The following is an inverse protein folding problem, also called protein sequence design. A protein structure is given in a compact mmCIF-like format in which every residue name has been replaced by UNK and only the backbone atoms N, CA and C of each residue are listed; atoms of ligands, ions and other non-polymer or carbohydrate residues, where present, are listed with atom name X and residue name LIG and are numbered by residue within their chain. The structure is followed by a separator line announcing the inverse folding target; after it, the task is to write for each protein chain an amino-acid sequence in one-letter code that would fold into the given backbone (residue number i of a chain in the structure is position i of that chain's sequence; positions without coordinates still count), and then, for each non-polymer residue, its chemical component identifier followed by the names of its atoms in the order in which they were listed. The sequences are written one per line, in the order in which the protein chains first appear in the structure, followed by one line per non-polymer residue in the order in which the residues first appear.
data_IF_932638926387
#
_entry.id   IF_932638926387
#
_cell.length_a   1.000
_cell.length_b   1.000
_cell.length_c   1.000
_cell.angle_alpha   90.00
_cell.angle_beta   90.00
_cell.angle_gamma   90.00
#
_symmetry.space_group_name_H-M   'P 1'
#
loop_
_entity.id
_entity.type
_entity.pdbx_description
1 polymer ?
#
# COMPACT_ATOMS: atom_id res chain seq x y z
N UNK A 1 43.64 -2.81 -9.59
CA UNK A 1 43.17 -3.66 -8.68
C UNK A 1 42.06 -4.10 -8.16
N UNK A 2 41.75 -4.83 -9.01
CA UNK A 2 39.97 -5.06 -8.99
C UNK A 2 39.79 -5.89 -7.18
N UNK A 3 39.08 -5.16 -7.09
CA UNK A 3 38.59 -5.76 -5.23
C UNK A 3 37.12 -6.59 -5.76
N UNK A 4 37.21 -7.81 -5.38
CA UNK A 4 36.33 -8.94 -5.24
C UNK A 4 35.88 -8.71 -4.57
N UNK A 5 34.48 -8.34 -4.24
CA UNK A 5 33.08 -8.19 -3.33
C UNK A 5 32.96 -9.69 -2.74
N UNK A 6 33.04 -9.77 -1.45
CA UNK A 6 32.58 -11.31 -1.26
C UNK A 6 31.11 -11.54 -1.63
N UNK A 7 31.24 -12.71 -2.43
CA UNK A 7 30.04 -13.37 -2.73
C UNK A 7 29.29 -14.14 -1.83
N UNK A 8 28.30 -13.33 -0.94
CA UNK A 8 27.16 -13.74 0.63
C UNK A 8 26.90 -15.13 -0.18
N UNK A 9 27.39 -16.58 0.09
CA UNK A 9 26.51 -17.89 -0.13
C UNK A 9 25.58 -18.08 0.39
N UNK A 10 24.63 -17.50 0.00
CA UNK A 10 23.13 -18.17 0.52
C UNK A 10 23.51 -19.52 1.09
N UNK A 11 22.96 -19.63 2.55
CA UNK A 11 23.00 -21.42 3.16
C UNK A 11 21.25 -21.34 2.53
N UNK A 12 21.37 -22.94 1.85
CA UNK A 12 19.42 -22.91 1.31
C UNK A 12 19.29 -23.96 2.56
N UNK A 13 18.20 -23.75 3.37
CA UNK A 13 17.99 -24.40 4.37
C UNK A 13 16.97 -25.65 4.18
N UNK A 14 16.48 -26.53 5.00
CA UNK A 14 15.28 -27.52 5.12
C UNK A 14 13.96 -26.27 5.30
N UNK A 15 12.71 -27.29 4.72
CA UNK A 15 11.63 -26.48 4.97
C UNK A 15 11.59 -26.22 6.44
N UNK A 16 11.60 -27.59 7.42
CA UNK A 16 11.48 -27.68 8.56
C UNK A 16 12.66 -26.24 9.76
N UNK A 17 13.83 -26.41 9.01
CA UNK A 17 14.78 -25.61 9.76
C UNK A 17 14.14 -24.04 9.29
N UNK A 18 14.10 -23.92 7.96
CA UNK A 18 13.11 -22.28 7.84
C UNK A 18 11.95 -22.40 8.74
N UNK A 19 11.38 -23.35 9.06
CA UNK A 19 10.25 -22.89 10.36
C UNK A 19 10.39 -22.38 11.11
N UNK A 20 11.63 -23.17 11.99
CA UNK A 20 12.69 -22.99 13.02
C UNK A 20 12.75 -21.53 13.01
N UNK A 21 13.50 -21.25 12.05
CA UNK A 21 13.94 -19.55 11.62
C UNK A 21 13.28 -18.59 11.84
N UNK A 22 11.61 -18.99 11.30
CA UNK A 22 11.04 -18.08 11.13
C UNK A 22 10.04 -17.80 13.02
N UNK A 23 9.67 -18.60 13.62
CA UNK A 23 9.53 -18.61 14.93
C UNK A 23 10.38 -18.04 15.99
N UNK A 24 12.08 -18.00 15.43
CA UNK A 24 13.35 -17.46 15.90
C UNK A 24 12.77 -15.91 15.66
N UNK A 25 12.66 -15.78 14.55
CA UNK A 25 11.98 -14.39 13.67
C UNK A 25 10.85 -13.67 13.88
N UNK A 26 9.72 -14.48 15.24
CA UNK A 26 8.67 -14.23 15.28
C UNK A 26 7.84 -14.14 13.94
N UNK A 27 7.98 -15.20 13.24
CA UNK A 27 6.95 -14.56 12.06
C UNK A 27 6.35 -15.97 11.98
N UNK A 28 4.99 -15.45 11.72
CA UNK A 28 3.98 -16.72 12.16
C UNK A 28 4.00 -17.57 10.91
N UNK A 29 3.47 -19.04 10.47
CA UNK A 29 3.76 -19.66 9.15
C UNK A 29 2.79 -21.11 9.50
N UNK A 30 2.31 -21.97 7.92
CA UNK A 30 1.61 -22.85 7.77
C UNK A 30 2.31 -23.54 6.77
N UNK A 31 1.78 -25.09 6.58
CA UNK A 31 2.57 -26.03 5.93
C UNK A 31 1.43 -25.60 4.13
N UNK A 32 1.94 -26.08 3.13
CA UNK A 32 1.75 -26.03 1.85
C UNK A 32 1.46 -27.07 0.82
N UNK A 33 0.40 -27.63 0.55
CA UNK A 33 0.39 -28.76 0.16
C UNK A 33 1.52 -28.47 -1.41
N UNK A 34 2.05 -29.75 -1.37
CA UNK A 34 2.91 -30.05 -2.38
C UNK A 34 2.47 -30.93 -3.79
N UNK A 35 1.27 -30.48 -3.79
CA UNK A 35 0.16 -30.71 -5.11
C UNK A 35 0.04 -29.59 -6.48
N UNK A 36 1.10 -28.77 -5.99
CA UNK A 36 0.74 -27.92 -7.21
C UNK A 36 -0.15 -26.72 -6.39
N UNK A 37 -1.55 -26.81 -6.32
CA UNK A 37 -2.27 -25.95 -5.83
C UNK A 37 -1.80 -24.72 -5.36
N UNK A 38 -0.97 -24.51 -4.81
CA UNK A 38 -0.64 -23.51 -3.57
C UNK A 38 -1.23 -23.02 -2.34
N UNK A 39 -1.98 -24.13 -2.44
CA UNK A 39 -2.94 -24.17 -0.88
C UNK A 39 -2.25 -24.75 0.33
N UNK A 40 -2.63 -23.73 1.29
CA UNK A 40 -2.56 -24.30 2.71
C UNK A 40 -2.96 -26.18 3.00
N UNK A 41 -2.24 -26.53 4.00
CA UNK A 41 -2.68 -27.67 4.35
C UNK A 41 -3.64 -27.91 5.14
N UNK A 42 -4.25 -26.40 5.74
CA UNK A 42 -5.24 -26.50 6.97
C UNK A 42 -5.81 -25.09 6.91
N UNK A 43 -7.00 -24.85 7.93
CA UNK A 43 -7.20 -23.88 7.62
C UNK A 43 -6.09 -22.87 8.45
N UNK A 44 -5.79 -21.66 7.41
CA UNK A 44 -4.78 -20.88 7.62
C UNK A 44 -4.96 -19.18 8.39
N UNK A 45 -6.44 -19.18 8.65
CA UNK A 45 -6.97 -18.38 9.50
C UNK A 45 -6.39 -17.72 10.66
N UNK A 46 -6.24 -19.13 11.07
CA UNK A 46 -6.35 -19.30 12.81
C UNK A 46 -4.57 -18.92 13.03
N UNK A 47 -3.90 -18.75 12.20
CA UNK A 47 -2.47 -18.65 12.60
C UNK A 47 -2.17 -16.88 11.87
N UNK A 48 -3.83 -16.22 11.77
CA UNK A 48 -3.68 -14.67 11.87
C UNK A 48 -3.22 -14.18 13.39
N UNK A 49 -4.20 -14.81 14.37
CA UNK A 49 -3.68 -14.34 15.54
C UNK A 49 -2.96 -15.28 16.30
N UNK A 50 -2.49 -16.67 16.33
CA UNK A 50 -1.75 -17.27 16.98
C UNK A 50 -0.64 -18.15 16.10
N UNK A 51 1.09 -17.34 16.95
CA UNK A 51 1.55 -18.38 16.17
C UNK A 51 2.31 -20.02 15.94
N UNK A 52 2.41 -20.82 15.21
CA UNK A 52 3.06 -22.68 15.47
C UNK A 52 3.57 -22.47 16.82
N UNK A 53 3.77 -23.83 17.13
CA UNK A 53 4.81 -23.57 18.10
C UNK A 53 5.63 -24.60 17.63
N UNK A 54 7.62 -24.66 18.05
CA UNK A 54 8.25 -25.71 17.81
C UNK A 54 7.78 -27.08 17.71
N UNK A 55 6.52 -27.67 18.44
CA UNK A 55 5.72 -29.12 18.23
C UNK A 55 4.87 -28.93 16.78
N UNK A 56 4.41 -27.70 16.42
CA UNK A 56 4.06 -27.60 15.22
C UNK A 56 4.83 -27.97 13.89
N UNK A 57 6.18 -26.56 14.16
CA UNK A 57 6.86 -26.86 13.03
C UNK A 57 7.33 -28.03 12.36
N UNK A 58 7.71 -28.95 13.90
CA UNK A 58 8.29 -30.19 13.96
C UNK A 58 7.66 -31.69 13.26
N UNK A 59 6.06 -31.29 13.57
CA UNK A 59 4.58 -32.14 13.15
C UNK A 59 4.75 -32.02 11.92
N UNK A 60 4.53 -30.80 11.45
CA UNK A 60 4.02 -30.34 9.90
C UNK A 60 5.66 -30.85 9.23
N UNK A 61 6.84 -30.25 9.12
CA UNK A 61 8.01 -30.05 8.43
C UNK A 61 8.80 -31.56 8.23
N UNK A 62 8.82 -32.20 9.24
CA UNK A 62 10.50 -33.09 9.68
C UNK A 62 9.73 -34.09 8.79
N UNK A 63 10.64 -34.75 7.99
CA UNK A 63 10.10 -35.64 6.94
C UNK A 63 9.01 -35.29 5.94
N UNK A 64 8.47 -34.37 5.82
CA UNK A 64 7.08 -34.54 5.34
C UNK A 64 7.77 -33.31 3.79
N UNK A 65 6.60 -33.44 3.20
CA UNK A 65 6.69 -33.10 1.44
C UNK A 65 5.77 -31.72 1.57
N UNK A 66 6.06 -30.32 2.52
CA UNK A 66 5.20 -29.19 2.01
C UNK A 66 6.57 -28.21 1.75
N UNK A 67 5.39 -27.25 1.34
CA UNK A 67 6.15 -25.65 0.85
C UNK A 67 5.82 -25.37 2.73
N UNK A 68 5.90 -23.78 2.90
CA UNK A 68 5.97 -22.93 4.01
C UNK A 68 5.60 -21.97 3.11
N UNK A 69 4.26 -21.18 4.01
CA UNK A 69 3.90 -19.78 3.56
C UNK A 69 4.25 -18.70 4.61
N UNK A 70 4.69 -17.90 5.27
CA UNK A 70 4.67 -17.02 5.74
C UNK A 70 3.21 -16.12 6.27
N UNK A 71 2.68 -16.17 7.07
CA UNK A 71 1.42 -15.27 7.57
C UNK A 71 1.54 -13.68 7.69
N UNK A 72 1.81 -12.64 7.05
CA UNK A 72 2.11 -11.40 7.24
C UNK A 72 1.34 -10.76 8.30
N UNK A 73 1.56 -9.59 8.72
CA UNK A 73 0.71 -8.97 9.84
C UNK A 73 1.26 -8.85 11.22
N UNK A 74 0.27 -8.40 12.00
CA UNK A 74 0.85 -7.79 13.06
C UNK A 74 0.97 -9.17 14.22
N UNK A 75 0.94 -10.50 13.77
CA UNK A 75 0.94 -11.79 14.37
C UNK A 75 2.25 -11.37 14.27
N UNK A 76 3.12 -11.64 12.32
CA UNK A 76 4.32 -11.78 12.19
C UNK A 76 5.12 -10.66 13.01
N UNK A 77 4.97 -9.65 13.75
CA UNK A 77 5.81 -8.04 14.01
C UNK A 77 5.60 -7.26 13.05
N UNK A 78 4.51 -7.06 12.20
CA UNK A 78 4.63 -5.56 11.49
C UNK A 78 5.17 -6.50 10.04
N UNK A 79 5.02 -7.92 9.92
CA UNK A 79 5.69 -8.53 8.81
C UNK A 79 5.02 -7.58 7.27
N UNK A 80 4.89 -7.39 6.00
CA UNK A 80 4.72 -6.66 4.83
C UNK A 80 5.67 -7.02 4.08
N UNK A 81 5.18 -7.91 2.87
CA UNK A 81 5.67 -8.19 1.28
C UNK A 81 5.00 -7.35 0.47
N UNK A 82 6.34 -7.22 -0.37
CA UNK A 82 5.79 -6.51 -1.82
C UNK A 82 6.17 -7.50 -2.86
N UNK A 83 5.01 -8.08 -3.77
CA UNK A 83 4.67 -8.85 -4.34
C UNK A 83 4.79 -8.63 -5.95
N UNK A 84 5.96 -8.74 -6.54
CA UNK A 84 6.16 -8.41 -8.10
C UNK A 84 6.11 -9.66 -9.17
N UNK A 85 4.93 -9.54 -9.91
CA UNK A 85 4.58 -10.81 -10.74
C UNK A 85 5.30 -10.56 -11.97
N UNK A 86 6.27 -10.36 -11.84
CA UNK A 86 7.77 -10.67 -12.91
C UNK A 86 9.07 -9.85 -12.59
N UNK A 87 9.82 -10.41 -13.27
CA UNK A 87 10.79 -9.58 -13.01
C UNK A 87 11.50 -8.58 -13.69
N UNK A 88 10.65 -8.40 -14.57
CA UNK A 88 10.67 -6.55 -15.33
C UNK A 88 9.72 -5.45 -14.75
N UNK A 89 8.98 -6.42 -14.13
CA UNK A 89 7.76 -4.97 -12.84
C UNK A 89 9.09 -4.84 -11.84
N UNK A 90 9.31 -5.75 -11.42
CA UNK A 90 10.61 -5.37 -10.26
C UNK A 90 11.91 -4.61 -10.81
N UNK A 91 12.36 -4.60 -12.11
CA UNK A 91 13.39 -3.76 -12.24
C UNK A 91 12.96 -2.44 -12.75
N UNK A 92 11.41 -2.42 -13.13
CA UNK A 92 10.56 -1.36 -13.82
C UNK A 92 10.55 -0.59 -12.29
N UNK A 93 10.49 -1.28 -10.53
CA UNK A 93 10.33 -0.86 -9.59
C UNK A 93 11.52 -0.44 -8.72
N UNK A 94 12.69 -0.86 -9.80
CA UNK A 94 13.94 -0.56 -9.17
C UNK A 94 14.89 0.95 -9.87
N UNK A 95 14.57 0.88 -11.22
CA UNK A 95 14.41 1.70 -12.09
C UNK A 95 14.04 3.35 -11.13
N UNK A 96 12.59 3.57 -11.03
CA UNK A 96 12.11 4.25 -10.32
C UNK A 96 12.41 4.68 -8.89
N UNK A 97 12.80 3.34 -8.16
CA UNK A 97 13.46 3.89 -6.75
C UNK A 97 14.69 4.53 -6.87
N UNK A 98 15.28 4.29 -7.84
CA UNK A 98 16.92 5.01 -7.82
C UNK A 98 16.57 6.63 -8.31
N UNK A 99 15.83 6.86 -9.22
CA UNK A 99 15.12 8.11 -9.61
C UNK A 99 14.60 8.61 -8.46
N UNK A 100 14.24 7.87 -7.80
CA UNK A 100 13.41 8.98 -6.78
C UNK A 100 14.56 9.07 -5.38
N UNK A 101 16.20 9.00 -5.38
CA UNK A 101 16.84 8.83 -4.45
C UNK A 101 16.96 8.00 -3.53
N UNK A 102 15.95 6.52 -3.85
CA UNK A 102 15.71 6.21 -2.75
C UNK A 102 16.37 4.55 -2.74
N UNK A 103 17.69 4.55 -3.49
CA UNK A 103 18.28 3.29 -3.86
C UNK A 103 18.83 3.07 -2.39
N UNK A 104 19.62 3.25 -1.80
CA UNK A 104 19.83 3.26 -0.18
C UNK A 104 18.90 2.47 0.46
N UNK A 105 17.58 3.02 0.71
CA UNK A 105 16.26 2.37 1.00
C UNK A 105 16.59 0.92 0.88
N UNK A 106 16.18 0.52 -0.91
CA UNK A 106 15.33 -0.58 -1.17
C UNK A 106 16.87 -1.22 -1.30
N UNK A 107 18.36 -1.01 -1.24
CA UNK A 107 19.19 -2.09 -1.03
C UNK A 107 19.42 -2.41 0.63
N UNK A 108 19.03 -1.81 1.54
CA UNK A 108 18.98 -2.06 2.62
C UNK A 108 17.17 -3.38 3.04
N UNK A 109 16.57 -2.71 2.43
CA UNK A 109 15.10 -3.98 2.42
C UNK A 109 15.72 -5.34 1.71
N UNK A 110 16.41 -5.32 0.39
CA UNK A 110 17.17 -6.59 -0.10
C UNK A 110 18.20 -7.09 0.42
N UNK A 111 19.19 -6.50 1.28
CA UNK A 111 20.19 -6.95 1.55
C UNK A 111 19.10 -7.76 3.27
N UNK A 112 17.85 -7.46 3.17
CA UNK A 112 17.45 -7.86 4.51
C UNK A 112 16.70 -9.30 4.28
N UNK A 113 16.09 -9.19 3.36
CA UNK A 113 15.47 -10.25 2.62
C UNK A 113 14.58 -9.77 1.31
N UNK A 114 15.36 -10.60 0.51
CA UNK A 114 15.27 -10.99 -1.21
C UNK A 114 14.96 -12.42 -1.68
N UNK A 115 13.64 -12.78 -1.87
CA UNK A 115 13.17 -14.46 -2.87
C UNK A 115 13.06 -14.12 -4.25
N UNK A 116 13.31 -14.80 -4.84
CA UNK A 116 12.80 -15.28 -6.37
C UNK A 116 11.21 -16.53 -6.09
N UNK A 117 9.91 -15.32 -6.29
CA UNK A 117 8.72 -16.48 -7.06
C UNK A 117 8.94 -17.05 -8.00
N UNK A 118 8.08 -17.92 -8.48
CA UNK A 118 8.17 -18.92 -9.85
C UNK A 118 8.20 -17.75 -10.89
N UNK A 119 7.43 -16.13 -10.59
CA UNK A 119 7.46 -15.92 -11.55
C UNK A 119 7.98 -14.34 -11.32
N UNK A 120 8.34 -13.97 -11.01
CA UNK A 120 8.71 -12.84 -10.22
C UNK A 120 10.27 -12.28 -8.63
N UNK A 121 9.56 -11.55 -7.97
CA UNK A 121 10.25 -11.22 -6.89
C UNK A 121 9.52 -11.19 -5.48
N UNK A 122 10.20 -11.28 -4.55
CA UNK A 122 9.20 -11.08 -3.08
C UNK A 122 10.10 -10.17 -2.42
N UNK A 123 9.81 -9.17 -1.89
CA UNK A 123 10.79 -7.99 -0.78
C UNK A 123 9.88 -7.76 0.44
N UNK A 124 10.53 -8.72 1.57
CA UNK A 124 9.75 -8.57 3.19
C UNK A 124 10.34 -7.46 3.70
N UNK A 125 10.00 -6.64 4.55
CA UNK A 125 10.12 -6.09 5.08
C UNK A 125 9.52 -5.53 6.71
N UNK A 126 9.47 -5.09 7.50
CA UNK A 126 8.76 -4.90 8.66
C UNK A 126 8.61 -3.45 8.74
N UNK A 127 6.94 -3.26 9.37
CA UNK A 127 6.67 -1.65 9.69
C UNK A 127 6.00 -1.64 10.39
N UNK A 128 5.83 -0.59 11.68
CA UNK A 128 4.95 -0.42 12.44
C UNK A 128 3.16 0.25 12.15
N UNK A 129 3.38 0.17 10.97
CA UNK A 129 1.88 0.83 10.09
C UNK A 129 2.18 -0.09 9.02
N UNK A 130 0.92 -0.89 8.87
CA UNK A 130 0.90 -1.64 7.62
C UNK A 130 -0.76 -1.54 6.87
N UNK A 131 -1.02 -1.80 6.42
CA UNK A 131 -2.05 -2.09 5.83
C UNK A 131 -2.34 -3.54 5.25
N UNK A 132 -3.62 -3.64 4.70
CA UNK A 132 -4.19 -4.78 4.15
C UNK A 132 -3.46 -5.20 2.87
N UNK A 133 -3.77 -6.50 2.13
CA UNK A 133 -3.53 -6.55 0.77
C UNK A 133 -4.22 -5.88 0.36
N UNK A 134 -3.19 -5.27 -0.70
CA UNK A 134 -3.94 -4.06 -1.82
C UNK A 134 -3.06 -4.31 -3.68
N UNK A 135 -3.69 -4.12 -4.36
CA UNK A 135 -3.09 -3.70 -5.72
C UNK A 135 -2.43 -2.49 -5.76
N UNK A 136 -1.29 -2.71 -6.25
CA UNK A 136 -0.65 -0.99 -6.26
C UNK A 136 -0.14 -0.88 -7.66
N UNK A 137 -0.10 -2.21 -8.78
CA UNK A 137 -0.38 -1.61 -10.04
C UNK A 137 -0.30 -2.65 -10.73
N UNK A 138 -0.89 -2.19 -12.08
CA UNK A 138 -1.99 -3.75 -12.62
C UNK A 138 -1.92 -3.10 -13.92
N UNK A 139 -1.76 -4.28 -15.04
CA UNK A 139 -1.90 -3.92 -16.39
C UNK A 139 -3.20 -4.63 -16.94
N UNK A 140 -3.53 -4.13 -18.24
CA UNK A 140 -4.65 -4.91 -19.09
C UNK A 140 -3.86 -6.20 -20.16
N UNK A 141 -4.63 -6.78 -20.18
CA UNK A 141 -4.59 -8.21 -20.82
C UNK A 141 -5.31 -8.09 -22.05
N UNK A 142 -4.76 -8.85 -23.25
CA UNK A 142 -5.74 -9.03 -24.49
C UNK A 142 -6.82 -10.33 -24.62
N UNK A 143 -6.97 -10.52 -23.18
CA UNK A 143 -7.51 -12.43 -22.95
C UNK A 143 -7.65 -11.83 -21.27
N UNK A 144 -8.57 -12.90 -21.21
CA UNK A 144 -9.03 -13.37 -19.41
C UNK A 144 -7.97 -13.29 -18.97
N UNK A 145 -7.88 -13.25 -17.66
CA UNK A 145 -8.57 -12.25 -16.98
C UNK A 145 -8.94 -10.76 -17.05
N UNK A 146 -7.87 -10.15 -18.42
CA UNK A 146 -8.22 -8.58 -18.88
C UNK A 146 -7.48 -8.17 -18.16
N UNK A 147 -6.92 -8.24 -16.95
CA UNK A 147 -6.36 -7.58 -16.22
C UNK A 147 -5.37 -8.59 -15.00
N UNK A 148 -4.20 -8.04 -14.89
CA UNK A 148 -3.13 -8.83 -13.91
C UNK A 148 -2.91 -7.79 -13.14
N UNK A 149 -2.51 -7.98 -12.08
CA UNK A 149 -1.66 -7.17 -10.91
C UNK A 149 -0.08 -7.43 -12.08
N UNK A 150 0.70 -6.20 -11.17
CA UNK A 150 2.39 -6.18 -11.48
C UNK A 150 2.53 -6.03 -10.56
N UNK A 151 2.25 -5.49 -8.96
CA UNK A 151 3.24 -5.27 -8.41
C UNK A 151 1.88 -5.21 -7.21
N UNK A 152 1.82 -6.06 -5.86
CA UNK A 152 1.12 -5.96 -4.71
C UNK A 152 1.29 -5.59 -3.73
N UNK A 153 0.66 -5.92 -2.25
CA UNK A 153 1.04 -5.91 -1.02
C UNK A 153 0.84 -7.37 -0.52
N UNK A 154 1.22 -7.70 0.43
CA UNK A 154 1.21 -9.04 1.51
C UNK A 154 1.16 -8.45 2.75
N UNK A 155 0.09 -7.79 3.70
CA UNK A 155 -0.24 -7.24 4.88
C UNK A 155 -1.15 -8.04 5.76
N UNK A 156 -1.67 -7.09 6.80
CA UNK A 156 -2.35 -7.72 7.18
C UNK A 156 -3.67 -8.62 6.86
N UNK A 157 -3.63 -9.86 7.49
CA UNK A 157 -4.60 -10.84 7.00
C UNK A 157 -3.97 -11.13 5.43
N UNK A 158 -2.95 -11.25 5.25
CA UNK A 158 -2.13 -12.29 4.08
C UNK A 158 -1.15 -13.19 4.56
N UNK A 159 -1.30 -13.79 3.64
CA UNK A 159 0.05 -15.13 3.32
C UNK A 159 0.94 -14.48 2.35
N UNK A 160 2.00 -15.61 2.44
CA UNK A 160 2.84 -15.28 1.09
C UNK A 160 3.88 -17.13 0.89
N UNK A 161 3.83 -17.63 0.33
CA UNK A 161 4.65 -18.85 0.29
C UNK A 161 6.10 -18.43 0.20
N UNK A 162 6.77 -18.71 0.56
CA UNK A 162 8.45 -18.12 0.84
C UNK A 162 8.96 -19.49 0.83
N UNK A 163 10.48 -19.05 0.40
CA UNK A 163 11.66 -19.87 0.16
C UNK A 163 11.79 -20.78 1.32
N UNK A 164 12.38 -22.22 1.44
CA UNK A 164 12.47 -22.69 0.33
C UNK A 164 11.63 -23.13 -0.50
N UNK A 165 10.55 -23.42 -0.49
CA UNK A 165 9.04 -24.05 -1.26
C UNK A 165 9.88 -24.49 -2.82
N UNK A 166 9.49 -25.61 -2.72
CA UNK A 166 10.10 -26.48 -3.68
C UNK A 166 9.18 -26.49 -4.92
N UNK A 167 9.61 -26.38 -6.21
CA UNK A 167 8.27 -25.91 -7.45
C UNK A 167 6.85 -27.10 -6.99
N UNK A 168 7.17 -27.98 -6.48
CA UNK A 168 5.97 -29.01 -6.08
C UNK A 168 4.59 -28.20 -5.64
N UNK A 169 4.63 -26.90 -4.85
CA UNK A 169 4.22 -26.49 -4.44
C UNK A 169 3.30 -25.94 -5.86
N UNK A 170 3.98 -25.35 -6.47
CA UNK A 170 3.09 -24.38 -7.54
C UNK A 170 2.79 -24.87 -9.03
N UNK A 171 1.89 -24.40 -9.96
CA UNK A 171 1.47 -25.05 -10.64
C UNK A 171 2.44 -24.96 -12.09
N UNK A 172 3.48 -23.88 -12.17
CA UNK A 172 4.42 -23.70 -12.97
C UNK A 172 5.61 -25.25 -12.67
N UNK A 173 5.83 -25.64 -11.09
CA UNK A 173 6.89 -26.23 -11.12
C UNK A 173 7.94 -25.36 -10.72
N UNK A 174 8.17 -24.37 -10.92
CA UNK A 174 9.54 -23.64 -10.79
C UNK A 174 9.65 -22.87 -9.13
N UNK A 175 10.02 -23.30 -8.29
CA UNK A 175 10.22 -23.32 -6.35
C UNK A 175 10.54 -21.41 -6.38
N UNK A 176 10.25 -21.19 -4.95
CA UNK A 176 10.81 -20.09 -4.12
C UNK A 176 12.04 -20.29 -3.51
N UNK A 177 13.06 -19.49 -4.10
CA UNK A 177 14.49 -19.35 -3.98
C UNK A 177 14.77 -17.94 -2.99
N UNK A 178 15.31 -18.25 -2.06
CA UNK A 178 15.93 -17.19 -1.32
C UNK A 178 17.56 -16.42 -2.12
N UNK A 179 17.04 -15.23 -2.55
CA UNK A 179 18.51 -14.85 -3.45
C UNK A 179 19.37 -13.60 -2.48
N UNK A 180 18.76 -12.88 -1.31
CA UNK A 180 19.70 -12.38 -0.15
C UNK A 180 19.00 -12.44 1.00
N UNK A 181 19.84 -12.12 2.08
CA UNK A 181 19.18 -12.21 3.43
C UNK A 181 19.17 -13.29 3.94
N UNK A 182 17.87 -13.48 4.83
CA UNK A 182 17.11 -14.65 5.83
C UNK A 182 15.99 -13.87 6.32
N UNK A 183 15.07 -14.73 7.25
CA UNK A 183 14.19 -14.40 7.80
C UNK A 183 14.58 -13.42 9.44
N UNK A 184 15.83 -13.57 9.91
CA UNK A 184 16.58 -12.89 10.82
C UNK A 184 17.19 -11.31 10.59
N UNK A 185 16.98 -11.34 9.29
CA UNK A 185 17.82 -10.26 8.93
C UNK A 185 16.56 -9.07 8.22
N UNK A 186 15.23 -9.62 8.10
CA UNK A 186 14.44 -8.72 7.41
C UNK A 186 14.48 -7.32 8.41
N UNK A 187 14.66 -6.27 7.50
CA UNK A 187 14.89 -4.84 8.10
C UNK A 187 13.02 -4.34 8.52
N UNK A 188 13.25 -3.49 9.50
CA UNK A 188 12.37 -2.45 9.51
C UNK A 188 12.49 -1.30 8.87
N UNK A 189 11.45 -0.82 8.45
CA UNK A 189 11.12 0.34 7.67
C UNK A 189 10.42 1.45 8.51
N UNK A 190 10.41 2.97 8.30
CA UNK A 190 10.01 3.75 8.84
C UNK A 190 8.46 4.15 7.88
N UNK A 191 7.39 4.17 8.70
CA UNK A 191 5.75 4.43 8.19
C UNK A 191 6.00 5.14 6.70
N UNK A 192 7.09 6.26 6.58
CA UNK A 192 7.43 7.17 5.73
C UNK A 192 7.89 6.36 5.09
N UNK A 193 8.79 5.42 4.84
CA UNK A 193 9.33 5.45 3.83
C UNK A 193 8.76 3.76 2.85
N UNK A 194 8.00 2.91 3.90
CA UNK A 194 6.61 2.76 3.24
C UNK A 194 5.90 3.12 2.59
N UNK A 195 5.27 4.59 2.65
CA UNK A 195 4.18 5.22 1.76
C UNK A 195 4.85 5.47 0.83
N UNK A 196 6.44 5.92 0.68
CA UNK A 196 7.34 6.22 -0.59
C UNK A 196 7.69 5.09 -1.44
N UNK A 197 7.71 3.98 -1.12
CA UNK A 197 8.03 2.61 -1.59
C UNK A 197 7.05 2.41 -2.48
N UNK A 198 5.34 2.52 -1.65
CA UNK A 198 4.50 1.99 -1.96
C UNK A 198 4.13 2.80 -3.26
N UNK A 199 3.78 4.61 -2.85
CA UNK A 199 3.69 5.41 -4.43
C UNK A 199 4.45 5.03 -5.26
N UNK A 200 5.68 4.82 -5.36
CA UNK A 200 6.50 4.84 -6.41
C UNK A 200 6.16 3.26 -7.14
N UNK A 201 5.41 2.19 -6.34
CA UNK A 201 5.20 1.23 -6.64
C UNK A 201 4.05 1.40 -7.82
N UNK A 202 3.25 2.66 -7.13
CA UNK A 202 1.59 2.97 -7.80
C UNK A 202 2.40 3.50 -9.15
N UNK A 203 3.15 4.42 -9.39
CA UNK A 203 3.58 5.08 -10.36
C UNK A 203 3.30 4.47 -11.33
N UNK A 204 3.11 3.08 -11.90
CA UNK A 204 3.98 1.78 -12.60
C UNK A 204 2.46 0.94 -13.14
N UNK A 205 1.14 1.85 -12.14
CA UNK A 205 0.06 1.34 -12.67
C UNK A 205 -0.38 1.51 -14.37
N UNK A 206 -1.00 0.89 -14.95
CA UNK A 206 -1.42 1.18 -16.23
C UNK A 206 -2.80 1.33 -16.59
N UNK A 207 -3.45 1.02 -15.87
CA UNK A 207 -5.12 1.06 -15.79
C UNK A 207 -5.03 2.53 -15.91
N UNK A 208 -6.47 2.94 -16.51
CA UNK A 208 -6.62 4.61 -16.63
C UNK A 208 -7.06 4.51 -15.12
N UNK A 209 -6.64 6.06 -14.75
CA UNK A 209 -7.54 6.27 -13.87
C UNK A 209 -9.00 5.87 -13.50
N UNK A 210 -9.64 5.82 -12.57
CA UNK A 210 -10.95 5.58 -11.75
C UNK A 210 -11.99 6.41 -12.44
N UNK A 211 -12.37 6.16 -13.56
CA UNK A 211 -13.53 6.98 -13.84
C UNK A 211 -14.49 7.63 -12.35
N UNK A 212 -14.22 8.41 -12.24
CA UNK A 212 -15.06 9.40 -10.93
C UNK A 212 -16.57 9.48 -11.85
N UNK A 213 -17.32 8.54 -11.02
CA UNK A 213 -18.77 8.46 -11.01
C UNK A 213 -19.08 9.00 -9.98
N UNK A 214 -20.00 10.24 -9.99
CA UNK A 214 -20.33 11.11 -8.60
C UNK A 214 -20.89 10.12 -7.42
N UNK A 215 -21.16 9.09 -7.97
CA UNK A 215 -22.51 8.09 -6.77
C UNK A 215 -21.69 7.30 -6.03
N UNK A 216 -20.55 6.46 -6.29
CA UNK A 216 -19.83 6.13 -5.17
C UNK A 216 -19.05 6.58 -4.02
N UNK A 217 -19.57 7.49 -3.06
CA UNK A 217 -18.30 7.69 -2.10
C UNK A 217 -19.07 7.32 -1.00
N UNK A 218 -19.01 6.75 -0.21
CA UNK A 218 -19.77 6.27 0.52
C UNK A 218 -18.50 5.07 1.58
N UNK A 219 -17.31 5.97 2.26
CA UNK A 219 -17.29 5.50 3.73
C UNK A 219 -17.36 5.94 4.36
N UNK A 220 -17.60 6.87 5.38
CA UNK A 220 -17.60 8.06 6.58
C UNK A 220 -19.31 8.74 6.19
N UNK A 221 -19.93 8.49 7.54
CA UNK A 221 -21.45 8.84 7.59
C UNK A 221 -22.01 10.28 7.06
N UNK A 222 -22.76 10.58 6.86
CA UNK A 222 -23.20 11.55 6.00
C UNK A 222 -23.78 12.34 7.22
N UNK A 223 -23.61 13.68 7.58
CA UNK A 223 -24.59 14.80 8.88
C UNK A 223 -26.24 14.46 8.26
N UNK A 224 -27.03 15.01 9.06
CA UNK A 224 -28.17 14.76 8.52
C UNK A 224 -28.78 15.58 7.69
N UNK A 225 -30.25 15.01 6.59
CA UNK A 225 -30.72 15.04 6.33
C UNK A 225 -30.85 16.73 5.91
N UNK A 226 -30.11 16.81 4.61
CA UNK A 226 -30.47 18.30 3.67
C UNK A 226 -31.77 17.76 2.86
N UNK A 227 -32.53 18.26 2.31
CA UNK A 227 -33.54 17.88 1.29
C UNK A 227 -32.94 18.33 0.06
N UNK A 228 -32.47 16.86 -0.82
CA UNK A 228 -31.93 17.18 -2.32
C UNK A 228 -33.29 17.63 -3.00
N UNK A 229 -32.91 18.93 -2.72
CA UNK A 229 -33.45 19.32 -4.48
C UNK A 229 -32.84 18.29 -5.96
N UNK A 230 -33.97 17.93 -6.36
CA UNK A 230 -33.07 16.88 -7.63
C UNK A 230 -32.26 17.85 -8.58
N UNK A 231 -31.22 17.43 -8.43
CA UNK A 231 -29.84 18.10 -9.53
C UNK A 231 -29.33 19.32 -9.08
N UNK A 232 -29.27 20.08 -8.28
CA UNK A 232 -28.20 20.90 -7.93
C UNK A 232 -26.90 20.27 -7.34
N UNK A 233 -25.99 21.05 -7.78
CA UNK A 233 -24.95 21.00 -7.42
C UNK A 233 -24.38 22.16 -6.29
N UNK A 234 -24.06 21.31 -4.71
CA UNK A 234 -23.90 22.08 -3.56
C UNK A 234 -22.76 23.23 -3.94
N UNK A 235 -22.56 24.10 -2.85
CA UNK A 235 -20.96 24.99 -2.89
C UNK A 235 -20.26 24.20 -2.73
N UNK A 236 -20.70 23.08 -1.64
CA UNK A 236 -19.21 22.37 -1.18
C UNK A 236 -18.79 20.91 -2.31
N UNK A 237 -19.57 20.90 -3.37
CA UNK A 237 -19.13 20.40 -4.15
C UNK A 237 -18.38 20.25 -5.44
N UNK A 238 -18.94 21.74 -5.84
CA UNK A 238 -18.19 22.90 -6.40
C UNK A 238 -16.84 22.87 -5.91
N UNK A 239 -16.81 23.32 -4.84
CA UNK A 239 -15.49 23.81 -4.46
C UNK A 239 -14.45 22.50 -4.77
N UNK A 240 -15.01 21.27 -4.06
CA UNK A 240 -14.55 19.70 -4.20
C UNK A 240 -13.95 19.43 -5.59
N UNK A 241 -14.24 19.89 -6.42
CA UNK A 241 -14.10 19.94 -7.92
C UNK A 241 -13.20 20.68 -8.15
N UNK A 242 -13.53 22.43 -8.13
CA UNK A 242 -12.50 22.84 -8.59
C UNK A 242 -11.21 23.49 -7.53
N UNK A 243 -10.89 23.45 -6.46
CA UNK A 243 -10.16 23.98 -5.45
C UNK A 243 -9.20 23.06 -6.30
N UNK A 244 -7.95 23.75 -5.58
CA UNK A 244 -6.82 23.06 -5.65
C UNK A 244 -6.55 22.72 -4.48
N UNK A 245 -5.16 21.64 -3.97
CA UNK A 245 -5.16 21.20 -2.70
C UNK A 245 -3.62 22.54 -2.36
N UNK A 246 -3.18 22.86 -3.25
CA UNK A 246 -2.18 23.70 -2.80
C UNK A 246 -2.62 25.41 -2.36
N UNK A 247 -4.04 25.29 -3.02
CA UNK A 247 -5.00 26.46 -2.60
C UNK A 247 -5.55 26.83 -0.88
N UNK A 248 -5.85 25.44 -0.75
CA UNK A 248 -6.17 24.80 0.73
C UNK A 248 -5.06 24.61 1.58
N UNK A 249 -3.37 24.20 1.40
CA UNK A 249 -3.16 23.96 2.38
C UNK A 249 -2.07 24.86 2.76
N UNK A 250 -1.58 25.18 1.81
CA UNK A 250 -0.26 26.30 2.03
C UNK A 250 -0.41 27.58 2.14
N UNK A 251 -2.15 28.16 2.50
CA UNK A 251 -2.58 29.52 3.08
C UNK A 251 -2.48 28.97 4.87
N UNK A 252 -2.34 27.88 5.25
CA UNK A 252 -2.00 27.30 6.52
C UNK A 252 -0.97 26.67 7.20
N UNK A 253 0.03 27.16 6.17
CA UNK A 253 1.35 26.87 6.20
C UNK A 253 2.07 25.59 6.31
N UNK A 254 1.24 24.28 5.09
CA UNK A 254 2.03 23.18 4.79
C UNK A 254 2.77 23.60 3.66
N UNK A 255 3.25 22.18 3.43
CA UNK A 255 4.77 22.50 2.64
C UNK A 255 4.25 21.85 1.60
N UNK A 256 4.38 21.80 0.28
CA UNK A 256 4.51 20.79 -0.45
C UNK A 256 5.95 20.37 -0.74
N UNK A 257 5.91 18.83 -0.84
CA UNK A 257 7.46 18.68 -0.68
C UNK A 257 7.79 18.09 -2.19
N UNK A 258 7.08 17.07 -2.63
CA UNK A 258 7.57 16.58 -4.12
C UNK A 258 5.69 15.76 -4.86
N UNK A 259 5.69 15.81 -5.76
CA UNK A 259 4.69 14.96 -6.33
C UNK A 259 5.72 13.23 -6.50
N UNK A 260 4.49 12.60 -6.77
CA UNK A 260 4.69 11.08 -7.54
C UNK A 260 3.73 10.58 -8.35
N UNK A 261 4.00 10.69 -9.31
CA UNK A 261 2.87 10.42 -9.92
C UNK A 261 1.19 11.01 -10.05
N UNK A 262 0.56 10.56 -9.69
CA UNK A 262 -0.97 11.84 -9.15
C UNK A 262 -1.09 11.86 -7.60
N UNK A 263 -0.40 11.55 -6.78
CA UNK A 263 0.25 11.79 -5.46
C UNK A 263 1.16 13.27 -5.09
N UNK A 264 0.64 13.99 -4.65
CA UNK A 264 1.19 15.14 -3.58
C UNK A 264 1.76 14.39 -2.32
N UNK A 265 2.91 15.39 -1.71
CA UNK A 265 3.44 14.66 -0.45
C UNK A 265 3.38 16.13 0.40
N UNK A 266 3.02 16.17 1.89
CA UNK A 266 2.98 17.49 1.76
C UNK A 266 3.40 17.26 3.77
N UNK A 267 3.82 18.93 4.34
CA UNK A 267 4.50 18.45 5.29
C UNK A 267 3.66 19.61 6.03
N UNK A 268 3.42 19.26 7.32
CA UNK A 268 2.78 20.27 8.17
C UNK A 268 3.29 21.14 9.29
N UNK A 269 2.30 22.39 9.02
CA UNK A 269 3.06 23.66 9.84
C UNK A 269 3.58 23.11 11.09
N UNK A 270 4.58 23.90 11.53
CA UNK A 270 5.76 23.62 12.50
C UNK A 270 6.69 22.24 12.62
N UNK A 271 6.76 21.65 11.78
CA UNK A 271 7.31 20.21 11.28
C UNK A 271 8.48 20.70 10.68
N UNK A 272 9.84 20.25 10.73
CA UNK A 272 11.15 20.93 10.14
C UNK A 272 11.65 19.68 9.06
N UNK A 273 11.58 18.52 9.33
CA UNK A 273 11.72 17.68 8.82
C UNK A 273 10.56 16.43 7.98
N UNK A 274 10.84 16.05 7.04
CA UNK A 274 9.81 14.52 6.98
C UNK A 274 8.13 14.95 6.31
N UNK A 275 7.79 13.90 5.91
CA UNK A 275 6.50 13.41 5.34
C UNK A 275 5.14 13.65 6.88
N UNK A 276 4.00 14.20 6.21
CA UNK A 276 2.72 14.24 7.05
C UNK A 276 1.71 13.98 6.60
N UNK A 277 1.25 14.62 5.24
CA UNK A 277 0.38 13.81 4.77
C UNK A 277 0.61 13.37 3.30
N UNK A 278 -0.27 12.75 2.10
CA UNK A 278 -0.88 12.83 0.99
C UNK A 278 -1.40 13.55 0.38
N UNK A 279 -2.04 14.29 -1.03
CA UNK A 279 -3.11 14.45 -1.54
C UNK A 279 -3.25 13.30 -2.50
N UNK A 280 -4.42 13.04 -2.96
CA UNK A 280 -4.88 12.54 -4.38
C UNK A 280 -4.16 10.90 -4.51
N UNK A 281 -3.62 10.20 -3.42
CA UNK A 281 -3.87 9.18 -2.81
C UNK A 281 -4.46 8.07 -4.05
N UNK A 282 -3.55 7.43 -4.42
CA UNK A 282 -4.51 6.27 -5.46
C UNK A 282 -5.66 7.12 -6.77
N UNK A 283 -5.39 8.25 -7.04
CA UNK A 283 -6.27 9.08 -7.85
C UNK A 283 -7.69 9.44 -7.04
N UNK A 284 -7.88 9.13 -5.87
CA UNK A 284 -8.77 9.68 -5.01
C UNK A 284 -9.19 11.16 -4.61
N UNK A 285 -8.53 11.75 -4.66
CA UNK A 285 -8.42 13.46 -4.65
C UNK A 285 -8.76 13.71 -3.01
N UNK A 286 -8.34 12.84 -2.35
CA UNK A 286 -8.35 13.40 -0.66
C UNK A 286 -6.89 13.93 -0.20
N UNK A 287 -7.22 13.96 0.70
CA UNK A 287 -5.91 14.44 1.56
C UNK A 287 -6.16 13.30 2.84
N UNK A 288 -4.99 12.84 2.89
CA UNK A 288 -4.82 11.91 3.37
C UNK A 288 -3.99 12.72 4.89
N UNK A 289 -4.14 12.31 5.83
CA UNK A 289 -3.07 12.90 6.82
C UNK A 289 -2.55 11.61 7.91
N UNK A 290 -1.18 11.50 8.21
CA UNK A 290 -0.47 10.31 8.88
C UNK A 290 -0.21 11.15 10.01
N UNK A 291 -0.24 11.96 10.19
CA UNK A 291 0.23 13.14 11.63
C UNK A 291 -0.49 13.55 12.53
N UNK A 292 -0.40 13.19 13.75
CA UNK A 292 -1.88 13.26 15.44
C UNK A 292 -1.27 14.55 15.41
N UNK A 293 -0.46 15.75 15.19
CA UNK A 293 -0.03 16.97 15.58
C UNK A 293 -0.75 18.04 14.71
N UNK A 294 -1.83 17.75 13.93
CA UNK A 294 -3.01 18.18 13.32
C UNK A 294 -4.05 18.67 13.71
N UNK A 295 -5.13 19.75 13.21
CA UNK A 295 -6.34 19.28 13.17
C UNK A 295 -7.48 18.61 12.94
N UNK A 296 -6.34 17.94 11.96
CA UNK A 296 -7.30 16.76 11.18
C UNK A 296 -6.84 15.24 12.06
N UNK A 297 -8.42 14.67 11.58
CA UNK A 297 -8.02 13.50 12.05
C UNK A 297 -7.24 12.46 11.70
N UNK A 298 -6.60 11.65 11.83
CA UNK A 298 -5.36 11.06 11.04
C UNK A 298 -5.91 10.00 10.53
N UNK A 299 -5.29 9.09 9.23
CA UNK A 299 -5.68 8.06 8.57
C UNK A 299 -7.11 8.24 7.86
N UNK A 300 -7.73 9.38 7.74
CA UNK A 300 -9.13 9.23 7.19
C UNK A 300 -8.87 10.02 6.28
N UNK A 301 -9.51 10.12 4.88
CA UNK A 301 -9.54 10.59 3.90
C UNK A 301 -10.70 12.10 3.65
N UNK A 302 -10.34 12.78 3.89
CA UNK A 302 -10.60 14.47 4.28
C UNK A 302 -11.01 14.88 2.74
N UNK A 303 -12.51 15.71 2.28
CA UNK A 303 -12.30 16.18 0.85
C UNK A 303 -11.79 17.34 1.45
N UNK A 304 -11.90 18.58 -0.29
CA UNK A 304 -11.54 19.57 -0.13
C UNK A 304 -11.86 20.23 0.65
N UNK A 305 -13.41 20.31 1.01
CA UNK A 305 -14.57 21.11 1.08
C UNK A 305 -14.49 20.80 3.13
N UNK A 306 -14.25 19.65 3.51
CA UNK A 306 -13.97 19.33 4.57
C UNK A 306 -12.64 19.79 5.12
N UNK A 307 -11.81 20.16 4.58
CA UNK A 307 -10.19 20.57 4.66
C UNK A 307 -10.32 22.22 4.85
N UNK A 308 -10.97 22.34 3.92
CA UNK A 308 -11.28 23.84 4.17
C UNK A 308 -12.00 23.97 5.09
N UNK A 309 -13.11 23.73 5.53
CA UNK A 309 -13.82 23.92 6.65
C UNK A 309 -13.29 23.74 7.80
N UNK A 310 -12.43 22.49 8.53
CA UNK A 310 -11.72 22.73 9.46
C UNK A 310 -10.48 23.96 9.29
N UNK A 311 -9.70 24.35 8.55
CA UNK A 311 -8.99 25.39 8.26
C UNK A 311 -9.05 26.56 8.59
N UNK A 312 -9.93 27.13 7.71
CA UNK A 312 -10.93 28.52 7.71
C UNK A 312 -11.84 28.56 8.64
N UNK A 313 -12.94 27.49 9.00
CA UNK A 313 -14.49 27.64 9.23
C UNK A 313 -14.44 27.06 10.96
N UNK A 314 -12.92 26.58 11.20
CA UNK A 314 -12.47 25.91 12.85
C UNK A 314 -13.76 24.22 12.80
N UNK A 315 -14.00 23.97 11.83
CA UNK A 315 -15.05 23.25 11.67
C UNK A 315 -16.77 23.10 11.28
N UNK A 316 -17.15 24.69 11.50
CA UNK A 316 -18.11 25.09 10.75
C UNK A 316 -19.04 24.74 9.95
N UNK A 317 -19.88 24.14 9.55
CA UNK A 317 -19.71 23.71 7.66
C UNK A 317 -20.71 24.30 7.34
N UNK A 318 -21.71 25.45 7.93
CA UNK A 318 -22.54 25.99 7.53
C UNK A 318 -22.24 27.62 7.50
N UNK A 319 -21.06 27.63 8.06
CA UNK A 319 -20.11 29.16 7.91
C UNK A 319 -19.63 28.90 6.52
N UNK A 320 -18.69 27.86 6.58
CA UNK A 320 -17.73 27.56 5.58
C UNK A 320 -18.96 27.45 4.25
N UNK A 321 -20.13 26.83 3.70
CA UNK A 321 -20.60 27.35 2.94
C UNK A 321 -21.33 28.46 2.77
N UNK A 322 -21.46 29.46 3.43
CA UNK A 322 -21.83 30.61 3.37
C UNK A 322 -21.10 31.67 2.50
N UNK A 323 -19.73 31.09 2.68
CA UNK A 323 -18.20 31.84 2.81
C UNK A 323 -18.51 31.49 1.28
N UNK A 324 -18.38 29.89 0.51
CA UNK A 324 -18.40 29.13 -0.36
C UNK A 324 -19.05 29.95 -1.91
N UNK A 325 -19.92 30.12 -0.91
CA UNK A 325 -21.27 31.06 -2.33
C UNK A 325 -21.11 32.35 -2.11
N UNK A 326 -20.69 33.54 -1.45
CA UNK A 326 -20.26 34.35 -1.17
C UNK A 326 -18.67 34.37 -2.52
N UNK A 327 -17.83 33.64 -2.53
CA UNK A 327 -16.60 33.15 -3.44
C UNK A 327 -17.20 32.76 -4.46
N UNK A 328 -18.39 32.70 -4.96
CA UNK A 328 -19.26 32.71 -6.35
C UNK A 328 -19.01 31.11 -6.61
N UNK A 329 -18.63 29.92 -5.39
CA UNK A 329 -19.22 28.55 -5.69
C UNK A 329 -20.72 28.32 -5.48
N UNK A 330 -21.49 28.70 -7.13
CA UNK A 330 -23.00 28.73 -7.16
C UNK A 330 -22.99 28.17 -8.65
N UNK A 331 -24.45 27.37 -8.57
CA UNK A 331 -24.84 26.77 -9.80
C UNK A 331 -25.62 27.98 -10.68
N UNK A 332 -24.86 28.27 -11.67
CA UNK A 332 -25.74 29.23 -12.25
C UNK A 332 -26.22 28.68 -13.28
N UNK A 333 -28.00 28.95 -12.86
CA UNK A 333 -28.62 27.98 -13.58
C UNK A 333 -28.96 28.69 -15.29
N UNK A 334 -28.62 28.48 -15.99
CA UNK A 334 -28.70 28.61 -17.11
C UNK A 334 -30.91 29.19 -17.60
N UNK A 335 -30.33 30.40 -17.47
CA UNK A 335 -32.73 30.63 -17.96
C UNK A 335 -32.63 30.00 -19.16
N UNK A 336 -33.72 29.18 -19.20
CA UNK A 336 -34.63 28.83 -20.11
C UNK A 336 -35.29 29.74 -21.02
N UNK A 337 -34.43 29.92 -22.50
CA UNK A 337 -34.79 31.85 -23.07
C UNK A 337 -36.44 31.11 -23.61
N UNK A 338 -36.94 31.57 -22.74
CA UNK A 338 -38.24 31.92 -23.56
C UNK A 338 -38.51 32.69 -24.94
N UNK A 339 -37.92 31.78 -25.57
CA UNK A 339 -38.49 32.47 -27.26
C UNK A 339 -39.82 32.68 -27.39
N UNK A 340 -40.32 33.89 -27.50
CA UNK A 340 -41.62 34.77 -27.83
C UNK A 340 -41.49 35.04 -29.02
#
# INVERSE_FOLDING_TARGET
MTVSSPQSTVHTLSIYQTARAALQAGISFVPILADGTKRPAMRWKDFQQTRPTTRDARTWFSGKNYGIAFITGAVSGGLEMLDFDSSTAYAEFVACVQKEGLAELLERIEQGYKEASPKGIHLYYRCGVIEGNTKLAQCSLQEAPWVMSKIETRGEGGYSIGAPSKGDVHPSRLPYQLLQGSLATIQTITPQDRTLLLSIARTLDEMPPPHVSPASREIGQPPKKYHRTNGERLPGDLFNEQATWAQILEPHGWTHLKSLGSEDFWRRPGKEQGLSATTNFGGGDYLYVFSTSTIFEPRVGISKFAAYTFLEHNGDFSAATKALVAQGYVEISSERGTDS
#
